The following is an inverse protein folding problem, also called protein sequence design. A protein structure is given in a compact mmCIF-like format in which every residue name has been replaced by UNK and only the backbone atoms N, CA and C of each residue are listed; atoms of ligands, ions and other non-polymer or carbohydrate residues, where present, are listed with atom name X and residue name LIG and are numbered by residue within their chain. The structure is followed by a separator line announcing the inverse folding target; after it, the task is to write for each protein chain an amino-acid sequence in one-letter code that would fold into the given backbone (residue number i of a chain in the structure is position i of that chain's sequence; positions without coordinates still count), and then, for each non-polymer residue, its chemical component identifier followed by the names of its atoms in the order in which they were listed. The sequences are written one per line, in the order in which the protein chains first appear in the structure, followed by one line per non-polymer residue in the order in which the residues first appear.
data_IF_224249998046
#
_entry.id   IF_224249998046
#
_cell.length_a   1.000
_cell.length_b   1.000
_cell.length_c   1.000
_cell.angle_alpha   90.00
_cell.angle_beta   90.00
_cell.angle_gamma   90.00
#
_symmetry.space_group_name_H-M   'P 1'
#
loop_
_entity.id
_entity.type
_entity.pdbx_description
1 polymer ?
#
# COMPACT_ATOMS: atom_id res chain seq x y z
N UNK A 1 11.94 -3.40 9.14
CA UNK A 1 12.27 -2.10 7.72
C UNK A 1 14.11 -2.80 7.48
N UNK A 2 13.83 -2.17 6.34
CA UNK A 2 14.88 -1.63 5.48
C UNK A 2 15.04 -1.05 4.78
N UNK A 3 16.55 -0.79 4.96
CA UNK A 3 17.00 0.76 3.54
C UNK A 3 17.31 0.31 1.90
N UNK A 4 16.97 0.75 1.99
CA UNK A 4 16.83 0.54 0.13
C UNK A 4 17.15 1.86 -0.80
N UNK A 5 18.01 1.86 -1.62
CA UNK A 5 17.68 2.76 -2.81
C UNK A 5 17.04 2.79 -4.37
N UNK A 6 16.29 3.82 -4.15
CA UNK A 6 15.35 4.26 -5.10
C UNK A 6 15.67 5.20 -5.95
N UNK A 7 15.19 4.78 -7.13
CA UNK A 7 16.09 5.56 -8.68
C UNK A 7 14.28 6.20 -9.01
N UNK A 8 14.34 7.64 -8.68
CA UNK A 8 13.20 8.87 -8.49
C UNK A 8 13.02 9.06 -10.34
N UNK A 9 12.12 8.52 -11.03
CA UNK A 9 11.52 9.25 -12.31
C UNK A 9 11.49 10.91 -12.18
N UNK A 10 12.17 11.18 -12.90
CA UNK A 10 11.92 12.91 -13.08
C UNK A 10 11.66 13.51 -14.17
N UNK A 11 10.52 15.02 -14.18
CA UNK A 11 9.90 14.65 -15.57
C UNK A 11 10.88 14.95 -16.99
N UNK A 12 12.58 15.12 -16.84
CA UNK A 12 13.14 15.36 -17.56
C UNK A 12 14.25 14.30 -17.96
N UNK A 13 13.89 13.30 -17.16
CA UNK A 13 14.75 12.14 -17.51
C UNK A 13 16.09 12.20 -17.73
N UNK A 14 16.52 13.40 -17.79
CA UNK A 14 18.06 13.55 -17.92
C UNK A 14 19.11 13.30 -16.97
N UNK A 15 18.71 13.58 -15.21
CA UNK A 15 18.79 12.50 -14.09
C UNK A 15 18.27 12.03 -13.31
N UNK A 16 17.77 11.06 -13.22
CA UNK A 16 17.25 10.17 -12.17
C UNK A 16 18.06 9.81 -10.98
N UNK A 17 17.44 11.27 -9.93
CA UNK A 17 18.28 10.64 -8.52
C UNK A 17 18.45 9.38 -7.88
N UNK A 18 19.76 8.76 -7.22
CA UNK A 18 19.09 7.77 -6.40
C UNK A 18 19.26 8.51 -4.74
N UNK A 19 17.65 7.97 -4.15
CA UNK A 19 17.80 8.17 -2.55
C UNK A 19 17.87 6.90 -1.89
N UNK A 20 18.34 7.39 -0.97
CA UNK A 20 17.86 5.96 0.41
C UNK A 20 16.82 6.10 0.82
N UNK A 21 15.89 5.32 0.59
CA UNK A 21 14.47 5.15 1.43
C UNK A 21 14.35 4.04 2.74
N UNK A 22 13.50 3.92 3.44
CA UNK A 22 13.29 2.95 4.75
C UNK A 22 11.78 2.60 4.21
N UNK A 23 11.47 1.42 3.94
CA UNK A 23 10.68 0.60 3.75
C UNK A 23 10.29 -0.57 4.76
N UNK A 24 8.97 -0.53 4.46
CA UNK A 24 8.72 -1.08 6.21
C UNK A 24 8.61 -2.80 6.11
N UNK A 25 8.73 -3.77 6.72
CA UNK A 25 8.26 -5.47 6.12
C UNK A 25 7.09 -5.29 5.76
N UNK A 26 7.03 -5.93 5.26
CA UNK A 26 5.45 -6.17 4.75
C UNK A 26 4.27 -6.78 5.55
N UNK A 27 5.15 -8.31 6.13
CA UNK A 27 4.43 -8.57 7.58
C UNK A 27 4.06 -7.69 8.43
N UNK A 28 4.79 -6.73 8.52
CA UNK A 28 4.48 -5.61 9.70
C UNK A 28 3.40 -4.67 9.59
N UNK A 29 2.81 -4.53 7.68
CA UNK A 29 2.25 -3.77 7.01
C UNK A 29 0.93 -4.86 7.36
N UNK A 30 0.88 -5.93 6.79
CA UNK A 30 -0.07 -6.86 6.94
C UNK A 30 -0.76 -6.96 7.98
N UNK A 31 -0.09 -6.76 9.30
CA UNK A 31 -0.45 -7.01 10.23
C UNK A 31 -1.13 -6.03 10.97
N UNK A 32 -0.66 -4.51 10.53
CA UNK A 32 -1.05 -3.06 10.55
C UNK A 32 -2.31 -2.80 10.49
N UNK A 33 -2.78 -3.06 8.92
CA UNK A 33 -3.66 -3.55 7.89
C UNK A 33 -5.23 -3.88 8.79
N UNK A 34 -4.46 -5.31 8.98
CA UNK A 34 -5.60 -5.93 9.56
C UNK A 34 -6.54 -5.44 10.79
N UNK A 35 -5.26 -5.17 12.04
CA UNK A 35 -6.12 -4.38 13.13
C UNK A 35 -7.03 -3.29 12.76
N UNK A 36 -6.36 -2.32 11.58
CA UNK A 36 -7.46 -1.42 11.19
C UNK A 36 -8.78 -2.01 10.46
N UNK A 37 -8.84 -3.11 9.79
CA UNK A 37 -9.69 -3.60 9.21
C UNK A 37 -10.91 -4.26 10.14
N UNK A 38 -10.30 -4.97 11.51
CA UNK A 38 -10.90 -5.36 12.60
C UNK A 38 -11.51 -3.96 13.00
N UNK A 39 -11.22 -2.92 13.34
CA UNK A 39 -12.26 -1.91 13.80
C UNK A 39 -13.15 -1.57 12.76
N UNK A 40 -13.18 -1.78 11.12
CA UNK A 40 -13.62 -1.59 10.32
C UNK A 40 -14.51 -0.04 10.05
N UNK A 41 -13.62 0.69 10.54
CA UNK A 41 -13.89 2.31 10.40
C UNK A 41 -12.74 3.04 9.45
N UNK A 42 -13.50 3.72 8.65
CA UNK A 42 -12.28 4.66 7.67
C UNK A 42 -11.36 5.63 8.63
N UNK A 43 -9.63 5.60 7.86
CA UNK A 43 -8.71 5.91 8.42
C UNK A 43 -7.76 6.35 7.55
N UNK A 44 -7.01 7.35 8.27
CA UNK A 44 -6.33 8.01 6.96
C UNK A 44 -4.79 8.63 8.12
N UNK A 45 -3.66 8.54 7.61
CA UNK A 45 -2.65 9.04 8.66
C UNK A 45 -1.22 8.69 7.89
N UNK A 46 -0.59 8.69 8.67
CA UNK A 46 0.88 8.38 8.31
C UNK A 46 0.71 7.04 9.42
N UNK A 47 1.80 5.62 8.57
CA UNK A 47 1.84 4.46 9.26
C UNK A 47 3.57 4.32 8.64
N UNK A 48 4.35 3.91 9.32
CA UNK A 48 6.31 3.12 9.06
C UNK A 48 6.63 4.36 8.65
N UNK A 49 6.25 5.91 8.47
CA UNK A 49 6.92 7.20 8.00
C UNK A 49 6.14 7.18 6.58
N UNK A 50 5.03 7.23 6.11
CA UNK A 50 4.53 6.51 4.91
C UNK A 50 3.09 7.02 4.84
N UNK A 51 2.39 7.67 4.07
CA UNK A 51 1.38 8.40 3.44
C UNK A 51 0.58 6.86 3.95
N UNK A 52 -0.45 6.38 4.47
CA UNK A 52 -1.70 5.52 4.62
C UNK A 52 -3.49 6.09 4.50
N UNK A 53 -3.96 4.98 4.20
CA UNK A 53 -5.37 4.77 4.14
C UNK A 53 -6.14 3.63 4.09
N UNK A 54 -7.22 3.45 5.33
CA UNK A 54 -7.92 2.41 5.62
C UNK A 54 -9.02 2.90 4.67
N UNK A 55 -10.10 2.09 4.25
CA UNK A 55 -11.76 2.04 3.81
C UNK A 55 -11.97 0.62 4.00
N UNK A 56 -13.29 0.66 5.23
CA UNK A 56 -13.75 -0.43 5.07
C UNK A 56 -14.72 -0.57 3.86
N UNK A 57 -14.92 -1.84 3.75
CA UNK A 57 -16.34 -2.03 2.96
C UNK A 57 -17.58 -1.60 3.05
N UNK A 58 -18.15 -1.31 0.98
CA UNK A 58 -19.47 -0.66 1.55
C UNK A 58 -20.30 -2.28 0.61
N UNK A 59 -21.37 -2.37 1.39
CA UNK A 59 -22.75 -3.08 0.89
C UNK A 59 -22.40 -2.42 -0.83
N UNK A 60 -22.30 -1.36 -0.74
CA UNK A 60 -22.69 -1.10 -2.53
C UNK A 60 -21.72 -1.57 -3.82
N UNK A 61 -21.95 -2.12 -3.98
CA UNK A 61 -21.18 -2.34 -5.07
C UNK A 61 -20.51 -1.13 -6.03
N UNK A 62 -19.51 -0.82 -6.53
CA UNK A 62 -18.68 0.07 -7.52
C UNK A 62 -19.52 -0.01 -8.64
N UNK A 63 -19.85 1.28 -9.01
CA UNK A 63 -20.08 1.80 -10.54
C UNK A 63 -19.48 0.62 -11.77
N UNK A 64 -20.31 0.48 -12.64
CA UNK A 64 -20.00 -0.44 -13.81
C UNK A 64 -18.92 -1.75 -13.53
N UNK A 65 -19.41 -2.18 -12.16
CA UNK A 65 -18.68 -3.39 -12.06
C UNK A 65 -19.45 -4.49 -11.80
N UNK A 66 -19.23 -5.88 -11.78
CA UNK A 66 -18.79 -7.09 -11.79
C UNK A 66 -19.46 -7.79 -10.03
N UNK A 67 -18.75 -6.69 -8.87
CA UNK A 67 -19.12 -6.95 -7.71
C UNK A 67 -20.00 -7.21 -7.09
N UNK A 68 -20.51 -7.47 -6.14
CA UNK A 68 -21.89 -7.68 -5.44
C UNK A 68 -21.84 -6.48 -4.04
N UNK A 69 -20.42 -6.21 -3.43
CA UNK A 69 -19.73 -5.18 -2.57
C UNK A 69 -18.29 -4.25 -2.91
N UNK A 70 -18.41 -3.38 -2.34
CA UNK A 70 -17.06 -2.67 -2.38
C UNK A 70 -15.90 -2.84 -1.19
N UNK A 71 -14.90 -4.02 -1.68
CA UNK A 71 -14.35 -4.26 -0.83
C UNK A 71 -13.35 -3.51 0.30
N UNK A 72 -13.46 -4.04 1.58
CA UNK A 72 -12.38 -3.13 1.90
C UNK A 72 -10.93 -2.76 1.44
N UNK A 73 -10.16 -1.88 1.74
CA UNK A 73 -9.04 -1.96 0.98
C UNK A 73 -8.08 -1.20 1.83
N UNK A 74 -6.62 -0.84 2.23
CA UNK A 74 -5.66 -0.46 2.93
C UNK A 74 -4.18 -0.30 1.60
N UNK A 75 -3.92 0.95 1.80
CA UNK A 75 -3.70 1.44 0.74
C UNK A 75 -2.27 2.25 1.38
N UNK A 76 -1.00 2.15 1.34
CA UNK A 76 0.72 2.80 2.17
C UNK A 76 1.55 2.85 1.28
N UNK A 77 1.95 4.17 1.60
CA UNK A 77 3.45 4.93 0.53
C UNK A 77 2.78 5.17 -0.95
N UNK A 78 4.07 5.77 -1.81
CA UNK A 78 3.78 6.34 -2.89
C UNK A 78 3.85 5.96 -4.24
N UNK A 79 3.07 5.80 -5.14
CA UNK A 79 3.31 4.83 -6.30
C UNK A 79 5.00 5.83 -7.16
N UNK A 80 5.20 4.95 -7.52
CA UNK A 80 6.65 5.59 -8.24
C UNK A 80 7.91 5.79 -7.57
N UNK A 81 7.46 5.56 -6.44
CA UNK A 81 8.57 5.12 -5.27
C UNK A 81 8.28 3.61 -4.56
N UNK A 82 8.08 3.88 -3.90
CA UNK A 82 7.51 2.42 -3.13
C UNK A 82 5.77 2.29 -2.78
N UNK A 83 4.47 1.57 -3.13
CA UNK A 83 3.26 1.30 -2.76
C UNK A 83 3.26 0.28 -2.49
N UNK A 84 2.30 -0.03 -1.44
CA UNK A 84 1.15 -1.56 -1.20
C UNK A 84 0.29 -0.97 -1.33
N UNK A 85 -0.98 -2.28 -1.80
CA UNK A 85 -2.21 -1.80 -1.32
C UNK A 85 -2.49 -3.70 -0.54
N UNK A 86 -3.39 -3.81 0.16
CA UNK A 86 -3.98 -4.55 0.46
C UNK A 86 -5.59 -4.74 0.13
N UNK A 87 -6.50 -5.85 -0.37
CA UNK A 87 -8.16 -5.40 -0.65
C UNK A 87 -8.82 -6.96 -0.22
N UNK A 88 -9.22 -6.55 0.17
CA UNK A 88 -10.25 -7.83 1.04
C UNK A 88 -11.62 -8.32 -0.11
N UNK A 89 -10.80 -8.87 -1.34
CA UNK A 89 -11.85 -8.81 -2.56
C UNK A 89 -12.73 -10.30 -2.10
N UNK A 90 -11.94 -10.92 -1.54
CA UNK A 90 -12.59 -12.32 -1.42
C UNK A 90 -13.54 -12.30 -0.05
N UNK A 91 -13.90 -11.62 0.76
CA UNK A 91 -14.66 -10.49 1.98
C UNK A 91 -14.05 -10.29 3.11
N UNK A 92 -14.79 -9.84 3.90
CA UNK A 92 -14.38 -9.35 5.31
C UNK A 92 -13.14 -10.34 6.35
N UNK A 93 -13.95 -11.66 6.43
CA UNK A 93 -13.37 -12.64 6.86
C UNK A 93 -11.92 -13.39 6.68
N UNK A 94 -11.86 -12.94 5.05
CA UNK A 94 -10.56 -13.20 4.14
C UNK A 94 -9.48 -13.01 4.62
N UNK A 95 -8.17 -13.20 4.05
CA UNK A 95 -6.90 -12.38 3.91
C UNK A 95 -7.04 -11.77 2.69
N UNK A 96 -6.69 -10.88 2.84
CA UNK A 96 -6.16 -9.50 1.78
C UNK A 96 -5.78 -9.94 0.53
N UNK A 97 -5.69 -9.54 -0.38
CA UNK A 97 -4.70 -9.71 -1.70
C UNK A 97 -3.69 -8.33 -1.79
N UNK A 98 -2.99 -8.68 -1.95
CA UNK A 98 -1.65 -7.83 -1.63
C UNK A 98 -1.19 -7.32 -3.25
N UNK A 99 -0.76 -6.15 -3.19
CA UNK A 99 -0.28 -5.95 -4.22
C UNK A 99 0.78 -4.87 -4.15
N UNK A 100 2.23 -4.74 -4.93
CA UNK A 100 3.47 -4.62 -4.05
C UNK A 100 3.93 -3.57 -5.62
N UNK A 101 4.43 -2.35 -5.68
CA UNK A 101 5.09 -1.80 -6.62
C UNK A 101 6.15 -0.94 -5.75
N UNK A 102 7.17 -2.02 -6.16
CA UNK A 102 8.88 -1.98 -5.90
C UNK A 102 9.75 -2.04 -7.27
N UNK A 103 9.31 -1.22 -8.16
CA UNK A 103 10.17 -1.41 -9.48
C UNK A 103 10.99 -0.83 -9.78
N UNK A 104 11.20 0.57 -8.97
CA UNK A 104 11.88 1.81 -8.49
C UNK A 104 12.87 1.24 -7.12
N UNK A 105 12.86 0.32 -6.64
CA UNK A 105 14.21 -0.32 -5.62
C UNK A 105 15.14 -0.86 -6.83
N UNK A 106 16.08 -0.16 -6.77
CA UNK A 106 17.34 0.02 -7.14
C UNK A 106 18.63 -1.40 -6.93
N UNK A 107 18.68 -1.20 -5.37
CA UNK A 107 20.36 -1.83 -4.46
C UNK A 107 19.19 -1.41 -3.33
N UNK A 108 19.14 -3.18 -2.32
CA UNK A 108 18.88 -2.54 -0.38
C UNK A 108 20.64 -2.66 0.09
N UNK A 109 20.59 -1.54 0.68
CA UNK A 109 21.55 -1.23 1.61
C UNK A 109 21.59 -1.91 2.84
N UNK A 110 22.72 -2.77 2.91
CA UNK A 110 22.99 -3.67 3.93
C UNK A 110 23.56 -3.47 5.11
#
# INVERSE_FOLDING_TARGET
MATVKIRIQTQNGERAPIVPVVIPNIEDVVVFAKRLHDEGQLWVGEAFGWPAEYNPEKSDPPLDSKMTFTPADFCIGESGIWFCSLMWENGKEEDPVAFLDDRNITETVS
#
